data_IF_125880997599
#
_entry.id   IF_125880997599
#
_cell.length_a   1.000
_cell.length_b   1.000
_cell.length_c   1.000
_cell.angle_alpha   90.00
_cell.angle_beta   90.00
_cell.angle_gamma   90.00
#
_symmetry.space_group_name_H-M   'P 1'
#
loop_
_entity.id
_entity.type
_entity.pdbx_description
1 polymer ?
#
# COMPACT_ATOMS: atom_id res chain seq x y z
N UNK A 1 13.38 19.15 -11.18
CA UNK A 1 12.12 18.60 -10.33
C UNK A 1 11.90 16.95 -11.17
N UNK A 2 12.18 15.81 -10.73
CA UNK A 2 12.11 14.29 -10.97
C UNK A 2 10.77 14.66 -11.35
N UNK A 3 10.48 13.74 -12.58
CA UNK A 3 9.18 13.38 -13.15
C UNK A 3 8.86 12.35 -12.25
N UNK A 4 7.85 12.45 -11.66
CA UNK A 4 7.24 11.09 -10.85
C UNK A 4 6.65 10.12 -11.79
N UNK A 5 6.72 9.10 -12.53
CA UNK A 5 5.68 8.44 -13.08
C UNK A 5 5.18 7.82 -12.48
N UNK A 6 3.74 7.95 -12.81
CA UNK A 6 2.94 7.33 -11.97
C UNK A 6 1.86 6.18 -12.71
N UNK A 7 1.55 5.03 -11.59
CA UNK A 7 1.01 3.87 -12.30
C UNK A 7 -0.93 3.87 -12.41
N UNK A 8 -1.06 4.29 -14.11
CA UNK A 8 -2.41 4.12 -14.03
C UNK A 8 -3.41 2.55 -13.25
N UNK A 9 -4.07 2.49 -12.51
CA UNK A 9 -4.75 1.51 -12.06
C UNK A 9 -6.11 1.54 -12.81
N UNK A 10 -6.37 0.06 -12.49
CA UNK A 10 -7.75 -0.13 -12.98
C UNK A 10 -8.83 -0.01 -12.19
N UNK A 11 -8.86 -1.05 -10.80
CA UNK A 11 -9.04 -0.61 -9.48
C UNK A 11 -9.63 0.57 -9.14
N UNK A 12 -11.33 0.97 -8.52
CA UNK A 12 -11.61 2.14 -8.21
C UNK A 12 -11.38 1.93 -6.66
N UNK A 13 -11.54 2.94 -5.77
CA UNK A 13 -12.08 3.27 -4.26
C UNK A 13 -13.13 2.04 -4.06
N UNK A 14 -12.74 1.86 -2.90
CA UNK A 14 -14.13 0.79 -1.82
C UNK A 14 -14.57 2.13 -1.95
N UNK A 15 -16.35 1.76 -2.23
CA UNK A 15 -17.49 2.74 -1.66
C UNK A 15 -17.91 2.63 -0.18
N UNK A 16 -18.56 3.16 0.16
CA UNK A 16 -18.94 3.81 1.28
C UNK A 16 -18.65 5.11 2.25
N UNK A 17 -19.22 5.34 2.80
CA UNK A 17 -19.22 6.47 3.95
C UNK A 17 -19.27 6.05 5.39
N UNK A 18 -19.46 4.47 5.70
CA UNK A 18 -19.26 4.01 7.43
C UNK A 18 -17.54 3.58 6.83
N UNK A 19 -16.73 3.65 8.34
CA UNK A 19 -15.81 2.64 8.17
C UNK A 19 -15.47 1.74 8.52
N UNK A 20 -16.66 1.16 9.09
CA UNK A 20 -16.82 -0.02 9.84
C UNK A 20 -17.39 -1.32 8.34
N UNK A 21 -17.63 -0.90 7.31
CA UNK A 21 -18.56 -1.41 5.86
C UNK A 21 -17.44 -1.32 5.05
N UNK A 22 -16.51 -0.44 4.81
CA UNK A 22 -15.28 -0.13 4.51
C UNK A 22 -14.28 -0.86 4.85
N UNK A 23 -14.18 -1.17 6.25
CA UNK A 23 -13.22 -1.91 6.65
C UNK A 23 -13.65 -3.16 6.63
N UNK A 24 -14.55 -3.72 6.40
CA UNK A 24 -15.19 -5.37 6.36
C UNK A 24 -14.44 -5.19 4.84
N UNK A 25 -15.27 -4.36 4.27
CA UNK A 25 -14.61 -4.84 2.15
C UNK A 25 -13.10 -4.74 2.25
N UNK A 26 -12.36 -4.06 2.28
CA UNK A 26 -10.98 -4.21 2.19
C UNK A 26 -10.78 -5.29 2.95
N UNK A 27 -11.13 -5.70 4.48
CA UNK A 27 -10.44 -6.69 5.35
C UNK A 27 -11.17 -8.63 4.19
N UNK A 28 -11.60 -7.93 3.43
CA UNK A 28 -12.09 -8.99 2.33
C UNK A 28 -10.80 -9.95 1.35
N UNK A 29 -10.64 -8.64 0.99
CA UNK A 29 -9.20 -8.90 0.11
C UNK A 29 -8.46 -9.42 1.02
N UNK A 30 -7.82 -8.89 2.11
CA UNK A 30 -6.50 -9.52 2.93
C UNK A 30 -7.10 -10.85 3.35
N UNK A 31 -8.47 -11.16 3.60
CA UNK A 31 -8.75 -12.42 4.27
C UNK A 31 -8.36 -13.64 2.76
N UNK A 32 -8.93 -13.16 1.60
CA UNK A 32 -8.01 -14.16 0.12
C UNK A 32 -6.84 -14.40 0.56
N UNK A 33 -6.45 -12.96 0.33
CA UNK A 33 -4.70 -13.37 0.51
C UNK A 33 -4.12 -14.28 1.26
N UNK A 34 -4.51 -13.70 2.68
CA UNK A 34 -3.98 -14.54 4.10
C UNK A 34 -4.60 -16.26 3.13
N UNK A 35 -5.51 -16.31 2.63
CA UNK A 35 -5.84 -18.07 2.78
C UNK A 35 -4.70 -18.48 1.79
N UNK A 36 -4.78 -17.55 0.76
CA UNK A 36 -4.03 -18.13 -0.19
C UNK A 36 -2.08 -18.17 -0.02
N UNK A 37 -1.55 -17.43 1.49
CA UNK A 37 -0.39 -17.84 1.74
C UNK A 37 -0.75 -18.50 3.11
N UNK A 38 0.30 -19.04 3.31
CA UNK A 38 0.77 -19.96 4.47
C UNK A 38 0.98 -18.94 6.02
N UNK A 39 2.39 -18.55 5.74
CA UNK A 39 2.64 -18.09 6.76
C UNK A 39 2.05 -16.57 7.40
N UNK A 40 2.98 -15.73 6.42
CA UNK A 40 2.65 -13.82 6.45
C UNK A 40 1.83 -13.67 5.35
N UNK A 41 0.68 -13.08 5.36
CA UNK A 41 0.23 -12.24 4.22
C UNK A 41 1.01 -11.71 3.26
N UNK A 42 1.52 -11.77 2.06
CA UNK A 42 2.05 -10.55 1.09
C UNK A 42 1.24 -10.65 -0.44
N UNK A 43 1.89 -9.74 -0.81
CA UNK A 43 1.74 -10.06 -2.23
C UNK A 43 3.26 -10.19 -3.29
N UNK A 44 3.15 -10.09 -4.35
CA UNK A 44 4.28 -10.15 -4.96
C UNK A 44 4.69 -9.19 -5.65
N UNK A 45 5.29 -7.92 -5.97
CA UNK A 45 5.41 -7.18 -6.35
C UNK A 45 6.12 -6.86 -7.71
N UNK A 46 5.83 -6.18 -8.91
CA UNK A 46 6.58 -6.27 -10.44
C UNK A 46 8.01 -5.73 -10.29
N UNK A 47 8.20 -4.09 -9.63
CA UNK A 47 9.09 -3.65 -9.88
C UNK A 47 9.95 -4.57 -8.58
N UNK A 48 9.27 -5.10 -7.25
CA UNK A 48 10.86 -5.52 -6.64
C UNK A 48 11.19 -7.32 -7.47
N UNK A 49 11.24 -7.09 -8.72
CA UNK A 49 11.36 -8.71 -9.52
C UNK A 49 10.44 -9.61 -8.43
N UNK A 50 9.27 -9.67 -8.74
CA UNK A 50 8.52 -10.68 -7.81
C UNK A 50 8.43 -11.28 -6.42
N UNK A 51 9.42 -10.33 -5.63
CA UNK A 51 9.85 -10.16 -4.34
C UNK A 51 8.34 -9.97 -3.39
N UNK A 52 8.36 -10.28 -2.30
CA UNK A 52 6.87 -10.40 -1.05
C UNK A 52 7.20 -8.95 -0.67
N UNK A 53 5.80 -8.23 -0.64
CA UNK A 53 5.41 -7.27 0.01
C UNK A 53 4.39 -7.69 1.22
N UNK A 54 4.94 -7.87 2.39
CA UNK A 54 4.11 -8.34 3.38
C UNK A 54 3.34 -7.13 3.84
N UNK A 55 1.69 -7.75 4.17
CA UNK A 55 0.30 -6.49 4.29
C UNK A 55 0.38 -6.91 5.99
N UNK A 56 1.33 -7.60 6.63
CA UNK A 56 0.59 -7.75 7.93
C UNK A 56 0.82 -6.43 8.98
N UNK A 57 2.41 -5.56 8.57
CA UNK A 57 2.27 -4.12 8.89
C UNK A 57 1.37 -3.07 9.00
N UNK A 58 0.85 -3.05 7.63
CA UNK A 58 -0.47 -2.30 6.83
C UNK A 58 -1.46 -1.85 8.04
N UNK A 59 -1.87 -3.44 8.09
CA UNK A 59 -3.07 -3.58 9.26
C UNK A 59 -3.06 -2.34 10.91
N UNK A 60 -1.55 -2.99 11.24
CA UNK A 60 -1.14 -2.37 12.39
C UNK A 60 -0.93 -1.24 12.70
N UNK A 61 -0.61 -0.90 11.71
CA UNK A 61 -0.01 0.63 11.77
C UNK A 61 -1.65 1.87 11.52
N UNK A 62 -2.23 0.85 11.11
CA UNK A 62 -3.61 1.56 10.34
C UNK A 62 -4.64 1.96 11.56
N UNK A 63 -4.53 0.51 12.56
CA UNK A 63 -5.21 1.37 14.07
C UNK A 63 -4.24 1.79 15.21
N UNK A 64 -2.85 2.63 14.94
CA UNK A 64 -2.48 3.57 15.29
C UNK A 64 -2.79 4.72 15.49
N UNK A 65 -3.59 5.43 14.26
CA UNK A 65 -4.28 6.45 14.09
C UNK A 65 -5.41 6.64 14.98
N UNK A 66 -5.88 7.75 15.29
CA UNK A 66 -6.76 8.13 16.21
C UNK A 66 -8.38 8.15 15.32
N UNK A 67 -7.33 9.42 14.26
CA UNK A 67 -8.54 9.50 13.55
C UNK A 67 -9.14 8.76 12.23
N UNK A 68 -10.26 8.48 12.56
CA UNK A 68 -11.04 7.42 11.59
C UNK A 68 -11.10 8.17 10.46
N UNK A 69 -11.70 9.56 10.03
CA UNK A 69 -11.62 9.93 9.02
C UNK A 69 -10.63 9.43 7.91
N UNK A 70 -9.30 9.94 8.47
CA UNK A 70 -8.67 9.73 7.50
C UNK A 70 -7.92 8.15 7.19
N UNK A 71 -8.53 7.55 8.77
CA UNK A 71 -8.27 6.11 7.97
C UNK A 71 -9.50 5.51 7.03
N UNK A 72 -9.97 5.74 6.84
CA UNK A 72 -11.56 5.54 5.85
C UNK A 72 -11.10 5.73 4.45
N UNK A 73 -10.53 7.02 4.41
CA UNK A 73 -9.84 7.51 3.18
C UNK A 73 -9.07 6.99 2.73
N UNK A 74 -7.88 6.40 3.52
CA UNK A 74 -7.05 5.86 3.03
C UNK A 74 -7.35 4.14 3.25
N UNK A 75 -7.95 3.40 4.14
CA UNK A 75 -8.02 1.91 3.60
C UNK A 75 -9.35 2.04 2.59
N UNK A 76 -10.01 2.95 1.45
CA UNK A 76 -10.68 2.70 0.30
C UNK A 76 -9.81 2.74 -0.54
N UNK A 77 -8.80 2.89 -0.73
CA UNK A 77 -7.39 2.79 -1.97
C UNK A 77 -6.43 1.30 -1.76
N UNK A 78 -7.36 0.37 -0.34
CA UNK A 78 -6.31 -0.66 -0.34
C UNK A 78 -6.46 -1.78 -1.76
N UNK A 79 -7.53 -1.64 -2.21
CA UNK A 79 -7.72 -2.59 -3.60
C UNK A 79 -6.56 -1.82 -4.65
N UNK A 80 -6.90 -0.55 -4.77
CA UNK A 80 -5.77 0.04 -5.71
C UNK A 80 -4.21 -0.29 -5.19
N UNK A 81 -4.37 -0.34 -4.07
CA UNK A 81 -2.85 -0.27 -3.91
C UNK A 81 -2.49 -1.46 -4.21
N UNK A 82 -3.06 -2.58 -4.18
CA UNK A 82 -2.45 -4.49 -3.94
C UNK A 82 -2.55 -4.07 -5.65
N UNK A 83 -2.82 -3.86 -7.04
CA UNK A 83 -3.28 -3.66 -7.81
C UNK A 83 -1.85 -3.02 -8.01
N UNK A 84 -1.54 -1.87 -7.41
CA UNK A 84 -0.41 -1.01 -7.91
C UNK A 84 1.09 -1.87 -7.57
N UNK A 85 0.95 -2.67 -6.40
CA UNK A 85 2.27 -3.04 -5.84
C UNK A 85 2.07 -4.78 -6.92
N UNK A 86 1.65 -5.14 -7.53
CA UNK A 86 1.34 -5.87 -8.22
C UNK A 86 1.66 -6.15 -9.92
N UNK A 87 1.53 -5.10 -10.51
CA UNK A 87 1.32 -4.53 -11.78
C UNK A 87 2.46 -3.64 -11.94
N UNK A 88 2.34 -2.48 -11.15
CA UNK A 88 3.91 -1.38 -11.37
C UNK A 88 5.26 -1.63 -11.35
N UNK A 89 5.97 -1.69 -12.65
CA UNK A 89 7.21 -2.29 -12.71
C UNK A 89 7.76 -0.54 -12.46
N UNK A 90 6.89 0.32 -12.43
CA UNK A 90 7.67 1.91 -12.18
C UNK A 90 8.51 2.22 -10.72
N UNK A 91 9.36 2.98 -10.72
CA UNK A 91 10.67 3.11 -10.07
C UNK A 91 9.94 4.40 -9.30
N UNK A 92 9.94 3.71 -7.72
CA UNK A 92 9.44 4.56 -6.67
C UNK A 92 10.45 5.73 -6.21
N UNK A 93 9.99 6.50 -5.72
CA UNK A 93 10.48 7.42 -4.85
C UNK A 93 11.62 6.84 -3.51
N UNK A 94 12.59 6.61 -3.23
CA UNK A 94 13.70 5.81 -2.32
C UNK A 94 13.76 6.82 -1.73
N UNK A 95 13.82 6.96 -0.24
CA UNK A 95 14.41 7.21 0.52
C UNK A 95 15.09 6.23 1.94
N UNK A 96 16.26 6.96 2.33
CA UNK A 96 16.05 6.56 3.91
C UNK A 96 15.20 6.78 5.17
N UNK A 97 14.36 5.91 6.00
CA UNK A 97 13.99 6.65 7.12
C UNK A 97 14.73 7.57 7.92
N UNK A 98 14.34 8.67 8.09
CA UNK A 98 15.26 9.76 8.69
C UNK A 98 14.88 9.26 10.49
N UNK A 99 13.97 8.43 10.85
CA UNK A 99 13.78 7.96 12.06
C UNK A 99 14.53 6.74 12.64
N UNK A 100 15.17 5.95 11.00
CA UNK A 100 15.46 4.57 11.34
C UNK A 100 16.51 4.01 10.25
N UNK A 101 17.68 4.56 10.30
CA UNK A 101 18.72 4.48 9.51
C UNK A 101 18.85 2.83 8.72
N UNK A 102 18.23 1.96 9.25
CA UNK A 102 18.38 0.41 9.15
C UNK A 102 17.08 0.26 8.12
N UNK A 103 16.46 1.61 7.83
CA UNK A 103 15.00 1.30 6.83
C UNK A 103 15.18 1.97 5.70
N UNK A 104 14.59 1.46 4.30
CA UNK A 104 14.61 2.47 3.27
C UNK A 104 12.75 2.63 3.18
N UNK A 105 12.18 3.52 3.07
CA UNK A 105 11.07 3.83 2.25
C UNK A 105 10.58 3.82 0.71
N UNK A 106 9.56 3.34 0.13
CA UNK A 106 9.78 3.53 -1.02
C UNK A 106 8.56 4.06 -1.03
N UNK A 107 8.03 5.04 -1.81
CA UNK A 107 6.91 5.96 -2.73
C UNK A 107 6.58 5.37 -3.84
N UNK A 108 5.91 4.55 -3.85
CA UNK A 108 5.28 4.57 -5.26
C UNK A 108 4.27 5.39 -5.38
N UNK A 109 3.61 6.02 -7.20
CA UNK A 109 2.63 7.00 -7.06
C UNK A 109 1.62 6.09 -7.78
N UNK A 110 0.49 5.91 -7.67
CA UNK A 110 -0.77 5.73 -8.42
C UNK A 110 -1.86 7.08 -8.88
N UNK A 111 -2.51 6.69 -9.57
CA UNK A 111 -3.67 7.45 -10.55
C UNK A 111 -4.36 6.39 -10.36
N UNK A 112 -5.78 7.11 -9.93
CA UNK A 112 -7.12 5.82 -10.24
C UNK A 112 -8.15 6.31 -11.62
N UNK A 113 -8.67 5.40 -11.79
CA UNK A 113 -9.58 5.74 -13.09
C UNK A 113 -10.34 7.30 -13.21
N UNK A 114 -10.91 7.92 -12.08
CA UNK A 114 -11.21 9.47 -11.96
C UNK A 114 -10.03 10.44 -11.94
N UNK A 115 -8.93 10.03 -12.02
CA UNK A 115 -7.41 11.10 -12.27
C UNK A 115 -7.36 11.45 -10.58
N UNK A 116 -8.15 10.75 -9.38
CA UNK A 116 -6.82 10.90 -8.23
C UNK A 116 -5.54 10.42 -7.98
N UNK A 117 -4.79 10.94 -7.39
CA UNK A 117 -3.53 10.79 -7.05
C UNK A 117 -3.42 9.83 -5.51
N UNK A 118 -3.26 8.61 -5.75
CA UNK A 118 -2.58 8.05 -4.08
C UNK A 118 -1.21 7.71 -4.23
N UNK A 119 -0.52 7.29 -2.63
CA UNK A 119 0.46 7.35 -2.50
C UNK A 119 0.79 5.57 -2.09
N UNK A 120 1.38 4.63 -2.01
CA UNK A 120 1.66 3.85 -1.65
C UNK A 120 3.03 3.64 -1.32
N UNK A 121 3.46 3.48 0.23
CA UNK A 121 4.30 3.28 1.11
C UNK A 121 4.87 1.96 1.41
N UNK A 122 6.05 1.64 0.46
CA UNK A 122 6.49 0.43 1.25
C UNK A 122 7.90 0.83 1.96
N UNK A 123 7.98 -0.20 3.31
CA UNK A 123 9.35 -0.52 3.82
C UNK A 123 9.69 -1.62 3.58
N UNK A 124 11.00 -0.84 3.58
CA UNK A 124 12.23 -2.24 3.20
C UNK A 124 12.99 -2.08 4.21
N UNK A 125 13.22 -3.43 5.39
CA UNK A 125 14.53 -3.64 6.00
C UNK A 125 15.75 -3.91 5.23
N UNK A 126 16.82 -3.09 5.61
CA UNK A 126 18.11 -3.48 5.20
C UNK A 126 19.03 -4.73 5.30
N UNK A 127 18.43 -4.89 7.00
CA UNK A 127 19.30 -6.37 7.18
C UNK A 127 19.12 -7.66 6.37
N UNK A 128 18.10 -7.67 6.02
CA UNK A 128 17.34 -9.11 5.32
C UNK A 128 16.38 -8.51 4.47
N UNK A 129 16.27 -7.68 3.93
CA UNK A 129 15.95 -6.77 1.90
C UNK A 129 14.40 -7.02 2.38
N UNK A 130 13.50 -7.51 3.61
CA UNK A 130 12.09 -7.80 3.61
C UNK A 130 11.39 -6.56 3.62
N UNK A 131 10.25 -6.69 2.50
CA UNK A 131 9.27 -5.37 2.72
C UNK A 131 8.00 -5.41 3.07
N UNK A 132 7.68 -4.40 3.43
CA UNK A 132 6.16 -4.25 4.09
C UNK A 132 5.04 -3.29 3.76
N UNK A 133 4.20 -3.28 3.57
CA UNK A 133 3.04 -2.52 3.33
C UNK A 133 3.06 -1.12 4.58
N UNK A 134 3.08 -0.68 4.66
CA UNK A 134 3.25 0.51 5.86
C UNK A 134 1.60 1.46 5.75
N UNK A 135 1.85 1.78 4.59
CA UNK A 135 0.56 2.92 4.42
C UNK A 135 0.07 3.41 2.60
N UNK A 136 -0.67 3.55 2.35
CA UNK A 136 -1.64 4.08 1.33
C UNK A 136 -2.31 5.45 1.70
N UNK A 137 -2.02 6.20 0.93
CA UNK A 137 -2.92 7.85 1.20
C UNK A 137 -2.78 8.54 0.12
N UNK A 138 -3.89 9.72 -0.50
CA UNK A 138 -4.52 10.30 -1.26
C UNK A 138 -3.61 11.38 -0.91
N UNK A 139 -2.95 12.23 -2.23
CA UNK A 139 -2.35 13.02 -2.62
C UNK A 139 -3.02 14.63 -1.69
N UNK A 140 -4.35 14.47 -1.71
CA UNK A 140 -4.89 15.66 -1.22
C UNK A 140 -5.98 14.83 -0.28
#
# INVERSE_FOLDING_TARGET
MKIVKAYRVKSEKLPGTNFREVRKKAFKFYQQIKKRTKRKPYVRSAYFKKDKIFLDLFWSHLFEKRNFVDLMRRIKFYPCALELIRNSSLEPTSKENPNKSSEILHRFVGVIPNKEIFFVQIKENKRNGQKYLISVFPDR
#
